data_IF_460381145620
#
_entry.id   IF_460381145620
#
_cell.length_a   1.000
_cell.length_b   1.000
_cell.length_c   1.000
_cell.angle_alpha   90.00
_cell.angle_beta   90.00
_cell.angle_gamma   90.00
#
_symmetry.space_group_name_H-M   'P 1'
#
loop_
_entity.id
_entity.type
_entity.pdbx_description
1 polymer ?
#
# COMPACT_ATOMS: atom_id res chain seq x y z
N UNK A 1 -2.91 -1.59 20.75
CA UNK A 1 -3.51 -2.58 21.28
C UNK A 1 -2.88 -3.33 20.36
N UNK A 2 -2.27 -4.18 20.36
CA UNK A 2 -2.15 -5.28 19.02
C UNK A 2 -3.15 -6.61 18.95
N UNK A 3 -3.88 -6.36 18.34
CA UNK A 3 -5.86 -6.96 17.65
C UNK A 3 -5.30 -8.63 17.57
N UNK A 4 -4.13 -8.75 17.46
CA UNK A 4 -4.06 -10.17 16.91
C UNK A 4 -2.57 -10.94 18.02
N UNK A 5 -2.53 -9.87 19.06
CA UNK A 5 -2.43 -10.25 20.24
C UNK A 5 -3.33 -10.86 21.45
N UNK A 6 -4.12 -11.96 20.92
CA UNK A 6 -5.44 -12.68 21.82
C UNK A 6 -5.45 -12.66 23.56
N UNK A 7 -3.60 -13.29 23.30
CA UNK A 7 -3.58 -12.96 25.26
C UNK A 7 -3.87 -11.86 25.85
N UNK A 8 -3.21 -10.52 25.25
CA UNK A 8 -3.79 -9.28 26.28
C UNK A 8 -4.95 -9.00 26.28
N UNK A 9 -5.95 -9.87 25.43
CA UNK A 9 -7.59 -9.39 25.06
C UNK A 9 -8.00 -10.53 25.81
N UNK A 10 -8.02 -11.30 26.71
CA UNK A 10 -7.97 -12.61 27.38
C UNK A 10 -7.31 -12.68 29.09
N UNK A 11 -6.03 -11.68 28.75
CA UNK A 11 -5.56 -11.67 30.63
C UNK A 11 -6.25 -11.39 31.48
N UNK A 12 -6.50 -10.76 31.70
CA UNK A 12 -7.42 -10.42 33.10
C UNK A 12 -8.72 -11.15 33.21
N UNK A 13 -9.39 -11.73 32.57
CA UNK A 13 -10.97 -12.12 31.97
C UNK A 13 -11.35 -13.69 31.89
N UNK A 14 -10.23 -14.59 32.07
CA UNK A 14 -10.06 -15.79 31.46
C UNK A 14 -11.02 -16.91 32.96
N UNK A 15 -12.32 -16.97 32.63
CA UNK A 15 -12.94 -17.77 33.83
C UNK A 15 -12.71 -19.14 34.04
N UNK A 16 -12.11 -19.38 35.59
CA UNK A 16 -11.85 -20.75 35.70
C UNK A 16 -12.63 -21.98 35.32
N UNK A 17 -13.92 -21.78 34.94
CA UNK A 17 -14.61 -22.50 34.23
C UNK A 17 -14.14 -23.15 33.05
N UNK A 18 -13.80 -22.49 32.18
CA UNK A 18 -13.53 -22.30 30.81
C UNK A 18 -12.02 -22.41 30.03
N UNK A 19 -11.04 -22.15 31.27
CA UNK A 19 -9.89 -21.80 30.95
C UNK A 19 -9.07 -22.26 29.89
N UNK A 20 -9.44 -23.77 30.36
CA UNK A 20 -8.63 -24.65 29.59
C UNK A 20 -8.96 -24.89 28.13
N UNK A 21 -10.57 -24.75 27.65
CA UNK A 21 -11.25 -24.74 26.59
C UNK A 21 -10.46 -23.62 25.62
N UNK A 22 -10.12 -22.16 26.71
CA UNK A 22 -10.12 -20.98 25.72
C UNK A 22 -8.51 -20.92 25.73
N UNK A 23 -7.35 -21.79 26.83
CA UNK A 23 -5.97 -21.61 26.25
C UNK A 23 -5.96 -22.41 24.74
N UNK A 24 -7.11 -23.70 24.65
CA UNK A 24 -6.84 -24.06 23.37
C UNK A 24 -7.59 -23.30 22.38
N UNK A 25 -8.39 -22.59 22.24
CA UNK A 25 -9.17 -21.80 21.56
C UNK A 25 -7.82 -20.35 21.05
N UNK A 26 -6.87 -20.13 21.83
CA UNK A 26 -5.56 -19.24 21.88
C UNK A 26 -4.47 -19.85 21.11
N UNK A 27 -4.10 -21.39 21.44
CA UNK A 27 -3.20 -21.77 20.95
C UNK A 27 -3.21 -22.47 19.84
N UNK A 28 -4.38 -22.86 19.24
CA UNK A 28 -4.93 -22.94 18.10
C UNK A 28 -4.75 -21.96 16.57
N UNK A 29 -5.14 -20.30 17.29
CA UNK A 29 -4.97 -19.26 16.75
C UNK A 29 -3.85 -18.95 16.79
N UNK A 30 -2.44 -19.08 17.77
CA UNK A 30 -0.95 -18.27 17.40
C UNK A 30 -0.41 -19.96 16.52
N UNK A 31 -1.07 -20.61 16.33
CA UNK A 31 -0.78 -21.76 14.99
C UNK A 31 -1.66 -21.34 13.59
N UNK A 32 -2.34 -20.34 13.85
CA UNK A 32 -2.50 -20.11 12.25
C UNK A 32 -3.66 -20.70 11.68
N UNK A 33 -4.72 -21.72 13.07
CA UNK A 33 -5.65 -23.06 12.26
C UNK A 33 -6.80 -21.95 12.50
N UNK A 34 -6.77 -21.37 12.15
CA UNK A 34 -8.45 -20.73 12.07
C UNK A 34 -9.39 -21.59 11.86
N UNK A 35 -9.51 -22.41 11.03
CA UNK A 35 -10.67 -22.72 11.10
C UNK A 35 -11.46 -23.95 12.51
N UNK A 36 -10.06 -24.33 12.86
CA UNK A 36 -10.38 -25.05 14.24
C UNK A 36 -10.53 -24.16 15.68
N UNK A 37 -9.84 -23.04 15.63
CA UNK A 37 -10.08 -21.36 16.36
C UNK A 37 -12.12 -21.48 15.96
N UNK A 38 -12.44 -21.56 14.38
CA UNK A 38 -13.89 -21.11 14.57
C UNK A 38 -14.65 -22.09 15.01
N UNK A 39 -14.60 -23.49 15.05
CA UNK A 39 -15.34 -24.81 15.48
C UNK A 39 -15.35 -24.63 16.86
N UNK A 40 -14.07 -24.32 17.87
CA UNK A 40 -14.03 -24.77 19.15
C UNK A 40 -14.62 -23.59 19.65
N UNK A 41 -14.55 -22.34 18.91
CA UNK A 41 -15.66 -20.92 19.79
C UNK A 41 -16.71 -21.29 19.51
N UNK A 42 -17.41 -21.84 18.51
CA UNK A 42 -18.52 -21.62 18.01
C UNK A 42 -19.32 -22.70 19.32
N UNK A 43 -18.40 -23.85 19.51
CA UNK A 43 -19.11 -25.38 20.28
C UNK A 43 -19.02 -24.45 22.03
N UNK A 44 -18.23 -23.39 21.89
CA UNK A 44 -17.46 -22.99 23.46
C UNK A 44 -19.15 -21.74 23.79
N UNK A 45 -19.36 -20.82 22.71
CA UNK A 45 -20.31 -20.55 22.36
C UNK A 45 -21.85 -20.81 22.99
N UNK A 46 -21.67 -22.25 22.62
CA UNK A 46 -22.91 -23.17 22.89
C UNK A 46 -23.42 -23.55 24.95
N UNK A 47 -22.53 -23.01 25.49
CA UNK A 47 -22.26 -23.57 26.87
C UNK A 47 -23.36 -22.56 27.21
N UNK A 48 -24.50 -23.19 28.54
CA UNK A 48 -25.65 -22.28 28.66
C UNK A 48 -25.13 -21.24 30.09
N UNK A 49 -24.04 -21.58 30.46
CA UNK A 49 -23.68 -20.45 31.58
C UNK A 49 -22.49 -19.53 30.98
N UNK A 50 -22.23 -19.84 29.48
CA UNK A 50 -21.34 -18.49 29.57
C UNK A 50 -21.96 -17.32 29.17
N UNK A 51 -21.22 -16.40 29.85
CA UNK A 51 -21.30 -14.72 29.77
C UNK A 51 -21.09 -14.19 28.35
N UNK A 52 -22.11 -13.29 28.11
CA UNK A 52 -22.32 -12.50 27.31
C UNK A 52 -21.11 -11.65 26.61
N UNK A 53 -20.42 -11.05 27.45
CA UNK A 53 -18.94 -10.54 27.38
C UNK A 53 -17.71 -11.13 27.22
N UNK A 54 -17.72 -12.79 27.63
CA UNK A 54 -16.97 -13.60 26.62
C UNK A 54 -17.53 -14.13 25.17
N UNK A 55 -19.15 -14.50 25.02
CA UNK A 55 -19.67 -14.73 23.89
C UNK A 55 -19.08 -13.83 22.73
N UNK A 56 -18.92 -12.26 23.04
CA UNK A 56 -18.47 -11.22 22.42
C UNK A 56 -17.11 -11.41 21.98
N UNK A 57 -16.25 -11.35 23.08
CA UNK A 57 -15.13 -11.95 22.51
C UNK A 57 -14.46 -12.67 21.81
N UNK A 58 -15.24 -13.70 21.72
CA UNK A 58 -15.11 -15.30 20.94
C UNK A 58 -16.11 -14.71 19.94
N UNK A 59 -16.41 -14.02 19.55
CA UNK A 59 -17.24 -13.42 18.41
C UNK A 59 -16.05 -12.23 17.96
N UNK A 60 -15.77 -12.00 18.15
CA UNK A 60 -14.13 -11.00 17.88
C UNK A 60 -13.12 -12.07 17.18
N UNK A 61 -12.77 -13.11 18.17
CA UNK A 61 -12.16 -13.78 17.55
C UNK A 61 -11.92 -14.22 16.20
N UNK A 62 -13.43 -15.28 16.29
CA UNK A 62 -14.25 -15.19 14.95
C UNK A 62 -14.01 -14.71 13.39
N UNK A 63 -14.04 -13.66 13.76
CA UNK A 63 -14.07 -12.31 12.86
C UNK A 63 -12.78 -11.84 12.75
N UNK A 64 -11.83 -12.26 13.33
CA UNK A 64 -10.24 -12.27 13.25
C UNK A 64 -10.01 -13.39 12.27
N UNK A 65 -10.34 -14.71 12.50
CA UNK A 65 -9.85 -15.85 12.04
C UNK A 65 -10.68 -15.46 10.55
N UNK A 66 -12.26 -15.02 10.72
CA UNK A 66 -12.80 -15.05 9.05
C UNK A 66 -11.96 -13.95 8.37
N UNK A 67 -11.67 -13.16 8.79
CA UNK A 67 -10.71 -12.17 8.13
C UNK A 67 -9.50 -12.62 7.59
N UNK A 68 -8.50 -13.68 8.25
CA UNK A 68 -7.42 -14.13 7.78
C UNK A 68 -7.90 -15.16 7.03
N UNK A 69 -8.57 -16.01 6.76
CA UNK A 69 -9.27 -16.85 5.61
C UNK A 69 -9.28 -16.24 4.40
N UNK A 70 -9.86 -14.68 4.36
CA UNK A 70 -10.33 -14.18 3.13
C UNK A 70 -11.83 -13.94 3.02
N UNK A 71 -12.37 -14.29 4.09
CA UNK A 71 -14.19 -14.26 4.48
C UNK A 71 -14.94 -13.63 4.78
N UNK A 72 -14.39 -12.47 4.16
CA UNK A 72 -14.81 -10.73 3.97
C UNK A 72 -16.06 -10.76 4.85
N UNK A 73 -17.17 -11.56 4.25
CA UNK A 73 -18.64 -11.19 3.95
C UNK A 73 -18.87 -11.75 5.65
N UNK A 74 -18.33 -13.00 6.32
CA UNK A 74 -18.29 -13.44 7.67
C UNK A 74 -18.02 -12.56 8.54
N UNK A 75 -16.67 -12.31 8.55
CA UNK A 75 -16.14 -11.27 9.09
C UNK A 75 -16.58 -9.92 9.65
N UNK A 76 -17.73 -8.85 8.26
CA UNK A 76 -17.71 -7.75 8.12
C UNK A 76 -19.40 -8.11 8.72
N UNK A 77 -20.16 -9.13 9.00
CA UNK A 77 -21.24 -9.06 9.61
C UNK A 77 -21.19 -8.95 11.04
N UNK A 78 -20.29 -10.39 11.47
CA UNK A 78 -20.06 -10.38 13.11
C UNK A 78 -19.70 -9.40 13.40
N UNK A 79 -18.66 -8.23 13.05
CA UNK A 79 -18.12 -6.75 13.36
C UNK A 79 -19.01 -6.12 13.43
N UNK A 80 -20.17 -5.90 12.32
CA UNK A 80 -21.57 -5.39 12.32
C UNK A 80 -22.08 -5.26 13.52
N UNK A 81 -22.39 -6.48 13.87
CA UNK A 81 -23.30 -7.08 14.98
C UNK A 81 -22.74 -6.43 16.12
N UNK A 82 -21.40 -7.03 16.66
CA UNK A 82 -20.90 -6.67 17.58
C UNK A 82 -20.62 -4.94 17.77
N UNK A 83 -20.07 -3.89 16.53
CA UNK A 83 -20.56 -2.73 16.69
C UNK A 83 -21.80 -1.71 17.02
N UNK A 84 -23.26 -2.61 17.29
CA UNK A 84 -24.28 -2.04 17.83
C UNK A 84 -24.67 -2.74 18.89
N UNK A 85 -24.24 -4.01 19.46
CA UNK A 85 -24.65 -4.69 20.55
C UNK A 85 -24.17 -5.15 21.60
N UNK A 86 -22.40 -4.85 21.61
CA UNK A 86 -21.37 -5.70 22.41
C UNK A 86 -20.92 -3.96 23.44
N UNK A 87 -20.39 -4.21 24.21
CA UNK A 87 -19.48 -3.42 25.16
C UNK A 87 -17.79 -3.35 24.49
N UNK A 88 -17.41 -3.92 23.73
CA UNK A 88 -16.30 -3.71 22.57
C UNK A 88 -16.00 -2.67 22.11
N UNK A 89 -14.98 -1.93 22.51
CA UNK A 89 -14.11 -0.94 22.41
C UNK A 89 -14.13 -0.90 21.30
N UNK A 90 -14.53 0.49 20.55
CA UNK A 90 -15.09 0.80 19.11
C UNK A 90 -13.65 0.84 18.28
N UNK A 91 -12.73 1.65 19.04
CA UNK A 91 -11.62 1.22 18.44
C UNK A 91 -11.01 0.27 17.99
N UNK A 92 -10.87 -0.66 18.90
CA UNK A 92 -10.80 -2.13 18.67
C UNK A 92 -11.69 -2.96 17.61
N UNK A 93 -12.58 -2.72 17.33
CA UNK A 93 -13.41 -3.11 16.37
C UNK A 93 -13.12 -2.59 15.07
N UNK A 94 -13.07 -1.20 14.62
CA UNK A 94 -12.72 -0.16 13.77
C UNK A 94 -11.26 -1.23 13.45
N UNK A 95 -9.85 -1.14 14.13
CA UNK A 95 -8.90 -1.84 13.87
C UNK A 95 -8.99 -2.83 13.09
N UNK A 96 -9.93 -3.80 13.61
CA UNK A 96 -10.84 -5.37 13.39
C UNK A 96 -11.29 -4.81 11.63
N UNK A 97 -12.33 -4.11 11.55
CA UNK A 97 -12.60 -3.67 10.27
C UNK A 97 -11.61 -3.21 9.53
N UNK A 98 -10.58 -2.91 9.73
CA UNK A 98 -9.88 -2.19 8.75
C UNK A 98 -9.28 -3.38 7.98
N UNK A 99 -9.02 -4.37 8.57
CA UNK A 99 -8.48 -5.76 8.12
C UNK A 99 -9.16 -6.28 6.64
N UNK A 100 -10.32 -5.65 6.84
CA UNK A 100 -11.36 -6.72 5.96
C UNK A 100 -12.21 -6.07 5.17
N UNK A 101 -12.90 -4.63 5.49
CA UNK A 101 -13.52 -3.69 4.99
C UNK A 101 -13.55 -2.75 5.13
N UNK A 102 -12.76 -1.34 4.50
CA UNK A 102 -12.71 -0.18 4.75
C UNK A 102 -13.61 1.11 5.23
N UNK A 103 -14.56 0.93 4.26
CA UNK A 103 -15.80 1.26 4.39
C UNK A 103 -17.03 1.06 6.26
N UNK A 104 -16.62 0.11 6.05
CA UNK A 104 -16.98 -0.48 7.82
C UNK A 104 -15.78 0.29 8.76
N UNK A 105 -14.88 0.22 8.58
CA UNK A 105 -13.22 0.60 9.35
C UNK A 105 -13.87 2.16 9.70
N UNK A 106 -14.09 3.07 8.89
CA UNK A 106 -14.13 3.97 8.17
C UNK A 106 -15.54 4.42 9.27
N UNK A 107 -16.42 3.84 9.61
CA UNK A 107 -18.11 3.82 10.02
C UNK A 107 -17.76 3.99 11.44
N UNK A 108 -16.86 2.67 12.20
CA UNK A 108 -17.05 2.51 13.57
C UNK A 108 -15.87 3.26 13.69
N UNK A 109 -14.57 3.87 13.44
CA UNK A 109 -13.65 4.16 13.82
C UNK A 109 -13.90 6.14 13.83
N UNK A 110 -14.91 6.11 12.85
CA UNK A 110 -15.59 7.58 13.26
C UNK A 110 -16.52 7.85 14.12
N UNK A 111 -16.65 6.65 14.85
CA UNK A 111 -18.00 6.84 16.32
C UNK A 111 -16.97 6.47 17.30
N UNK A 112 -15.86 6.04 16.70
CA UNK A 112 -14.72 5.95 18.23
C UNK A 112 -13.99 6.99 18.60
N UNK A 113 -13.69 7.64 17.45
CA UNK A 113 -12.95 8.76 17.33
C UNK A 113 -13.82 9.72 18.22
N UNK A 114 -14.97 9.92 17.87
CA UNK A 114 -16.01 10.51 18.45
C UNK A 114 -16.04 10.85 19.70
N UNK A 115 -16.29 9.55 20.40
CA UNK A 115 -16.62 9.49 21.61
C UNK A 115 -15.75 9.53 22.93
N UNK A 116 -13.99 9.30 21.55
CA UNK A 116 -12.61 9.51 22.73
C UNK A 116 -12.33 11.25 22.95
N UNK A 117 -13.16 11.89 21.82
CA UNK A 117 -13.53 13.45 21.78
C UNK A 117 -14.40 14.14 23.06
N UNK A 118 -15.24 13.39 23.38
CA UNK A 118 -15.93 13.66 24.32
C UNK A 118 -15.70 12.90 25.78
N UNK A 119 -14.53 12.19 25.65
CA UNK A 119 -14.12 11.56 26.97
C UNK A 119 -12.69 12.26 27.60
N UNK A 120 -12.70 12.89 28.73
CA UNK A 120 -11.59 13.57 28.92
C UNK A 120 -10.68 13.20 29.92
N UNK A 121 -10.82 11.31 29.85
CA UNK A 121 -9.60 10.84 30.57
C UNK A 121 -8.96 10.56 29.25
N UNK A 122 -9.31 10.36 27.83
CA UNK A 122 -8.58 9.85 26.63
C UNK A 122 -7.54 10.83 26.70
N UNK A 123 -6.24 10.34 26.58
CA UNK A 123 -5.06 10.54 25.94
C UNK A 123 -4.84 11.36 25.06
N UNK A 124 -4.16 12.41 24.82
CA UNK A 124 -3.88 12.94 23.19
C UNK A 124 -3.30 11.74 22.27
N UNK A 125 -2.40 11.07 22.64
CA UNK A 125 -1.96 10.19 22.00
C UNK A 125 -2.77 9.45 21.55
N UNK A 126 -3.64 8.65 21.99
CA UNK A 126 -5.10 7.21 21.78
C UNK A 126 -5.88 8.51 20.90
N UNK A 127 -6.01 10.07 20.84
CA UNK A 127 -6.69 10.43 19.93
C UNK A 127 -6.04 10.25 18.58
N UNK A 128 -4.59 10.53 18.80
CA UNK A 128 -4.08 10.96 17.30
C UNK A 128 -3.98 9.38 16.70
N UNK A 129 -3.83 8.49 17.31
CA UNK A 129 -3.83 7.09 16.85
C UNK A 129 -5.30 6.68 16.32
N UNK A 130 -5.76 7.27 17.10
CA UNK A 130 -7.52 7.30 16.65
C UNK A 130 -7.82 7.59 15.15
N UNK A 131 -7.13 9.01 15.18
CA UNK A 131 -7.51 9.96 13.82
C UNK A 131 -6.56 9.40 13.20
N UNK A 132 -5.21 8.79 12.99
CA UNK A 132 -4.60 8.33 11.80
C UNK A 132 -5.09 6.85 11.50
N UNK A 133 -5.73 6.28 11.72
CA UNK A 133 -6.11 4.71 11.58
C UNK A 133 -7.46 5.20 10.81
N UNK A 134 -8.24 5.88 10.98
CA UNK A 134 -9.42 6.58 10.32
C UNK A 134 -8.71 7.04 9.10
N UNK A 135 -8.08 8.07 8.84
CA UNK A 135 -6.90 8.62 7.89
C UNK A 135 -6.95 8.10 7.28
N UNK A 136 -6.24 6.59 7.69
CA UNK A 136 -5.56 5.07 6.20
C UNK A 136 -6.72 4.93 6.16
N UNK A 137 -7.82 4.73 6.60
CA UNK A 137 -9.01 3.74 6.02
C UNK A 137 -9.48 4.65 4.93
N UNK A 138 -9.13 5.92 4.69
CA UNK A 138 -10.02 7.14 4.00
C UNK A 138 -8.74 6.68 2.95
N UNK A 139 -7.70 6.54 3.11
CA UNK A 139 -6.19 6.49 2.30
C UNK A 139 -6.77 5.75 0.92
N UNK A 140 -6.73 4.25 1.74
CA UNK A 140 -7.40 3.02 1.31
C UNK A 140 -8.52 3.13 0.37
N UNK A 141 -9.10 3.76 0.53
CA UNK A 141 -10.71 4.11 -0.10
C UNK A 141 -10.66 5.20 -1.19
N UNK A 142 -9.39 5.80 -1.28
CA UNK A 142 -8.79 6.58 -2.28
C UNK A 142 -9.42 8.32 -1.96
N UNK A 143 -10.05 8.41 -0.75
CA UNK A 143 -10.63 9.82 -0.13
C UNK A 143 -9.77 10.59 -0.07
N UNK A 144 -8.52 11.24 -1.09
CA UNK A 144 -7.33 11.86 -0.22
C UNK A 144 -7.59 13.29 0.29
N UNK A 145 -8.62 13.90 0.20
CA UNK A 145 -9.47 14.76 1.04
C UNK A 145 -10.06 14.64 2.03
N UNK A 146 -10.31 13.35 2.53
CA UNK A 146 -10.96 12.94 3.77
C UNK A 146 -9.18 12.63 4.84
N UNK A 147 -8.75 11.63 4.09
CA UNK A 147 -7.65 11.49 4.61
C UNK A 147 -6.58 12.42 4.98
N UNK A 148 -6.21 13.44 4.32
CA UNK A 148 -5.48 14.78 4.74
C UNK A 148 -6.60 15.43 5.76
N UNK A 149 -7.64 15.72 6.06
CA UNK A 149 -8.19 16.15 7.26
C UNK A 149 -8.06 15.25 8.40
N UNK A 150 -8.16 14.34 8.23
CA UNK A 150 -8.31 13.44 9.29
C UNK A 150 -6.51 13.50 9.87
N UNK A 151 -5.40 12.80 9.05
CA UNK A 151 -4.24 13.18 9.13
C UNK A 151 -3.64 14.32 9.95
N UNK A 152 -4.32 15.60 9.35
CA UNK A 152 -4.31 17.41 10.41
C UNK A 152 -5.01 16.80 11.57
N UNK A 153 -5.89 16.51 11.80
CA UNK A 153 -6.54 16.30 13.07
C UNK A 153 -5.59 15.73 14.02
N UNK A 154 -5.00 14.22 13.70
CA UNK A 154 -4.23 13.91 14.56
C UNK A 154 -3.27 14.51 14.85
N UNK A 155 -2.31 14.97 13.88
CA UNK A 155 -1.13 15.76 13.64
C UNK A 155 -1.80 17.15 15.09
N UNK A 156 -2.38 17.82 14.87
CA UNK A 156 -2.97 18.89 16.00
C UNK A 156 -3.58 18.45 17.08
N UNK A 157 -2.76 17.05 18.00
CA UNK A 157 -2.65 16.79 19.29
C UNK A 157 -1.05 16.70 19.69
N UNK A 158 0.18 17.12 18.70
CA UNK A 158 0.91 17.25 18.84
C UNK A 158 1.88 18.85 18.83
N UNK A 159 2.59 18.98 19.59
CA UNK A 159 3.59 20.18 19.49
C UNK A 159 4.56 19.74 18.70
N UNK A 160 5.04 21.13 18.56
CA UNK A 160 6.34 21.03 17.08
C UNK A 160 7.25 20.27 17.57
N UNK A 161 8.10 20.43 18.99
CA UNK A 161 8.81 19.78 19.67
C UNK A 161 8.85 18.70 20.81
N UNK A 162 7.72 18.31 20.35
CA UNK A 162 7.44 16.90 21.36
C UNK A 162 8.32 15.44 20.86
N UNK A 163 9.60 16.09 21.27
CA UNK A 163 10.48 14.77 20.82
C UNK A 163 10.13 13.46 21.29
N UNK A 164 9.20 13.16 22.48
CA UNK A 164 9.02 11.88 22.90
C UNK A 164 8.17 10.98 21.76
N UNK A 165 7.17 12.14 20.95
CA UNK A 165 6.24 11.71 19.87
C UNK A 165 6.93 11.93 18.49
N UNK A 166 8.34 12.16 18.03
CA UNK A 166 9.25 12.75 17.09
C UNK A 166 8.65 12.06 15.94
N UNK A 167 8.57 10.38 16.14
CA UNK A 167 8.15 9.31 14.81
C UNK A 167 6.96 9.54 14.25
N UNK A 168 6.06 9.65 15.08
CA UNK A 168 4.60 9.83 15.10
C UNK A 168 3.87 11.17 14.24
N UNK A 169 4.70 12.15 14.42
CA UNK A 169 4.67 13.88 13.95
C UNK A 169 5.26 13.26 12.67
N UNK A 170 6.77 12.67 12.75
CA UNK A 170 7.69 12.72 11.14
C UNK A 170 6.25 11.68 10.04
N UNK A 171 5.85 10.45 10.46
CA UNK A 171 4.92 9.92 10.41
C UNK A 171 3.37 10.48 9.58
N UNK A 172 3.05 11.39 10.75
CA UNK A 172 1.88 11.92 10.11
C UNK A 172 2.29 13.38 8.91
N UNK A 173 3.47 13.76 9.30
CA UNK A 173 3.52 14.90 8.04
C UNK A 173 4.32 14.02 6.55
N UNK A 174 4.59 13.00 6.71
CA UNK A 174 4.78 11.81 5.44
C UNK A 174 3.17 11.74 4.62
N UNK A 175 2.41 10.86 5.88
CA UNK A 175 1.35 10.83 5.27
C UNK A 175 0.50 12.18 4.69
N UNK A 176 0.63 12.97 5.49
CA UNK A 176 -0.22 14.22 4.77
C UNK A 176 0.63 14.73 3.37
N UNK A 177 1.99 14.85 3.11
CA UNK A 177 2.65 14.86 2.39
C UNK A 177 2.32 14.20 0.87
N UNK A 178 2.36 12.84 1.06
CA UNK A 178 2.01 12.21 0.08
C UNK A 178 0.63 12.22 -0.46
N UNK A 179 -0.57 12.77 0.85
CA UNK A 179 -1.74 12.88 0.08
C UNK A 179 -1.92 13.68 -0.45
N UNK A 180 -1.05 14.93 -0.14
CA UNK A 180 -1.28 15.82 -1.34
C UNK A 180 -0.48 15.82 -2.81
N UNK A 181 0.17 15.29 -3.00
CA UNK A 181 1.43 14.49 -4.13
C UNK A 181 0.02 13.73 -5.06
N UNK A 182 -0.78 13.06 -4.30
CA UNK A 182 -1.47 11.97 -4.83
C UNK A 182 -2.67 13.05 -5.48
N UNK A 183 -2.83 14.23 -5.08
CA UNK A 183 -4.44 14.90 -4.86
C UNK A 183 -3.01 16.28 -6.24
N UNK A 184 -2.05 15.83 -6.27
CA UNK A 184 -1.29 17.06 -7.19
C UNK A 184 -1.17 18.33 -7.23
N UNK A 185 -1.25 18.36 -5.68
CA UNK A 185 -0.80 19.57 -4.89
C UNK A 185 0.45 19.72 -4.11
N UNK A 186 1.47 20.32 -5.33
CA UNK A 186 2.64 20.01 -5.23
C UNK A 186 3.45 20.76 -3.47
N UNK A 187 2.43 22.44 -4.01
CA UNK A 187 3.05 23.18 -2.71
C UNK A 187 2.95 22.56 -1.50
N UNK A 188 1.74 22.45 -1.45
CA UNK A 188 1.29 21.63 0.13
C UNK A 188 1.97 20.22 0.47
N UNK A 189 2.02 19.56 -0.93
CA UNK A 189 3.45 18.12 -0.72
C UNK A 189 4.60 18.32 0.02
N UNK A 190 5.55 19.20 -1.15
CA UNK A 190 6.54 19.76 -0.73
C UNK A 190 6.70 20.15 0.93
N UNK A 191 5.88 21.03 1.34
CA UNK A 191 5.95 21.39 2.30
C UNK A 191 5.73 20.86 3.81
N UNK A 192 4.98 19.73 3.50
CA UNK A 192 5.23 18.46 4.22
C UNK A 192 6.12 17.40 4.33
N UNK A 193 6.53 17.55 3.33
CA UNK A 193 7.54 16.18 3.12
C UNK A 193 9.02 16.94 3.60
N UNK A 194 9.25 18.27 3.40
CA UNK A 194 9.93 18.74 3.91
C UNK A 194 10.59 19.52 5.49
N UNK A 195 9.67 19.21 5.98
CA UNK A 195 9.41 19.23 7.41
C UNK A 195 10.20 17.75 7.77
N UNK A 196 9.65 16.48 7.23
CA UNK A 196 10.25 15.32 7.48
C UNK A 196 11.43 14.67 7.03
N UNK A 197 12.35 15.71 6.12
CA UNK A 197 13.43 15.40 6.16
C UNK A 197 14.62 16.61 6.81
N UNK A 198 13.71 17.67 7.21
CA UNK A 198 14.55 18.54 8.28
C UNK A 198 14.65 17.79 9.65
N UNK A 199 13.57 17.52 10.00
CA UNK A 199 13.18 16.81 11.76
C UNK A 199 13.88 15.26 11.52
N UNK A 200 13.76 14.42 10.81
CA UNK A 200 14.15 13.25 10.53
C UNK A 200 15.66 13.23 11.74
N UNK A 201 15.64 12.13 12.27
CA UNK A 201 16.98 11.29 12.83
C UNK A 201 17.57 10.25 12.39
N UNK A 202 18.28 9.66 12.89
CA UNK A 202 18.99 8.55 12.30
C UNK A 202 18.03 7.33 12.10
N UNK A 203 16.99 7.38 13.55
CA UNK A 203 15.91 6.26 13.83
C UNK A 203 14.92 6.71 12.31
N UNK A 204 14.98 7.76 11.68
CA UNK A 204 13.98 7.97 10.70
C UNK A 204 13.99 8.01 9.37
N UNK A 205 15.33 7.17 9.60
CA UNK A 205 16.19 7.28 7.78
C UNK A 205 15.03 6.41 6.53
N UNK A 206 14.40 5.63 7.21
CA UNK A 206 13.06 4.91 5.96
C UNK A 206 12.46 5.80 5.91
N UNK A 207 11.43 7.12 7.11
CA UNK A 207 10.93 8.07 6.43
C UNK A 207 11.06 9.01 5.65
N UNK A 208 12.53 9.39 5.68
CA UNK A 208 13.43 10.27 5.00
C UNK A 208 13.51 10.08 3.89
N UNK A 209 13.73 9.03 3.18
CA UNK A 209 13.90 8.54 2.42
C UNK A 209 12.65 7.64 1.39
N UNK A 210 11.66 8.05 2.14
CA UNK A 210 10.45 7.58 1.44
C UNK A 210 9.68 9.34 1.15
N UNK A 211 10.18 10.17 1.87
CA UNK A 211 9.91 11.51 1.91
C UNK A 211 10.57 12.21 0.17
N UNK A 212 12.31 11.57 0.14
CA UNK A 212 12.94 12.27 -1.11
C UNK A 212 12.05 11.73 -2.24
N UNK A 213 12.42 10.17 -2.25
CA UNK A 213 11.43 9.81 -3.23
C UNK A 213 10.54 10.23 -4.02
N UNK A 214 9.23 10.91 -2.33
CA UNK A 214 7.89 11.32 -3.27
C UNK A 214 8.18 12.68 -3.51
N UNK A 215 8.96 13.76 -3.09
CA UNK A 215 9.42 14.69 -3.50
C UNK A 215 9.88 14.50 -5.07
N UNK A 216 10.72 13.49 -4.94
CA UNK A 216 11.32 13.51 -6.66
C UNK A 216 10.12 13.17 -7.55
N UNK A 217 9.33 12.61 -7.40
CA UNK A 217 7.93 12.13 -8.00
C UNK A 217 6.85 13.63 -8.38
N UNK A 218 6.96 14.10 -7.08
CA UNK A 218 6.08 15.49 -7.22
C UNK A 218 6.82 16.52 -8.62
N UNK A 219 8.08 16.50 -8.11
CA UNK A 219 8.63 17.41 -9.37
C UNK A 219 8.59 16.91 -10.77
N UNK A 220 8.60 15.66 -11.13
CA UNK A 220 8.72 14.93 -12.16
C UNK A 220 7.27 14.78 -12.76
N UNK A 221 6.15 14.93 -11.92
CA UNK A 221 4.70 14.98 -12.25
C UNK A 221 4.64 16.28 -13.14
N UNK A 222 5.54 17.35 -12.75
CA UNK A 222 5.83 18.94 -12.90
C UNK A 222 6.50 18.92 -14.01
N UNK A 223 7.40 17.68 -15.08
CA UNK A 223 8.19 18.07 -16.20
C UNK A 223 9.50 19.09 -15.11
N UNK A 224 9.62 19.34 -13.95
CA UNK A 224 10.88 19.89 -12.92
C UNK A 224 11.90 19.05 -12.56
N UNK A 225 12.33 18.13 -13.70
CA UNK A 225 12.75 16.79 -13.48
C UNK A 225 14.03 17.22 -13.19
N UNK A 226 14.89 18.78 -13.47
CA UNK A 226 16.22 19.22 -12.95
C UNK A 226 16.10 19.06 -11.06
N UNK A 227 15.11 19.75 -10.91
CA UNK A 227 15.12 19.39 -9.46
C UNK A 227 14.19 18.39 -8.88
N UNK A 228 14.12 17.28 -9.38
CA UNK A 228 13.32 15.87 -8.88
C UNK A 228 15.07 15.23 -8.33
N UNK A 229 16.34 15.62 -9.73
CA UNK A 229 17.15 15.03 -9.50
C UNK A 229 18.22 15.23 -7.76
N UNK A 230 18.61 15.75 -7.29
CA UNK A 230 19.11 15.99 -6.22
C UNK A 230 18.68 15.22 -4.94
N UNK A 231 17.18 14.95 -4.66
CA UNK A 231 16.33 13.72 -4.14
C UNK A 231 16.22 12.88 -4.51
N UNK A 232 16.72 12.20 -5.79
CA UNK A 232 17.21 10.89 -5.87
C UNK A 232 18.35 10.65 -5.53
N UNK A 233 19.24 11.17 -5.98
CA UNK A 233 20.54 10.86 -5.42
C UNK A 233 20.79 10.77 -4.18
N UNK A 234 20.23 12.00 -3.14
CA UNK A 234 20.15 11.98 -1.89
C UNK A 234 19.47 10.53 -1.28
N UNK A 235 18.38 10.06 -2.13
CA UNK A 235 17.36 9.11 -1.79
C UNK A 235 18.43 7.68 -1.81
N UNK A 236 18.73 7.35 -3.10
CA UNK A 236 19.66 6.19 -3.69
C UNK A 236 20.69 6.22 -2.57
N UNK A 237 21.61 6.97 -2.59
CA UNK A 237 22.89 7.31 -1.22
C UNK A 237 21.80 6.60 0.32
N UNK A 238 20.78 7.06 0.61
CA UNK A 238 20.40 6.53 1.60
C UNK A 238 19.99 5.22 1.55
N UNK A 239 19.40 4.49 -0.06
CA UNK A 239 18.72 3.57 0.27
C UNK A 239 20.00 2.41 0.09
N UNK A 240 21.49 2.61 -0.18
CA UNK A 240 22.63 1.86 0.02
C UNK A 240 23.05 1.01 1.05
N UNK A 241 22.65 0.14 1.54
CA UNK A 241 22.67 -1.31 2.44
C UNK A 241 21.98 -0.92 3.96
N UNK A 242 20.69 -0.13 3.71
CA UNK A 242 19.16 -0.25 4.44
C UNK A 242 18.20 -0.62 4.39
N UNK A 243 17.94 -0.97 5.46
CA UNK A 243 16.64 -2.41 5.03
C UNK A 243 15.15 -1.79 4.37
N UNK A 244 16.05 -0.32 3.44
CA UNK A 244 14.70 -0.05 2.88
C UNK A 244 14.87 -0.61 1.42
N UNK A 245 16.60 -1.02 1.22
CA UNK A 245 16.76 -1.97 -0.30
C UNK A 245 15.79 -3.04 -0.62
N UNK A 246 15.99 -3.26 -2.09
CA UNK A 246 14.80 -4.27 -2.51
C UNK A 246 13.66 -3.79 -1.82
N UNK A 247 12.89 -2.82 -2.05
CA UNK A 247 11.57 -2.13 -1.38
C UNK A 247 11.38 -1.28 -2.82
N UNK A 248 9.95 -1.42 -2.57
CA UNK A 248 8.45 -0.61 -3.70
C UNK A 248 9.62 0.49 -3.24
N UNK A 249 9.57 1.31 -2.83
CA UNK A 249 10.13 2.79 -2.37
C UNK A 249 11.46 2.92 -3.35
N UNK A 250 12.75 1.80 -2.92
CA UNK A 250 13.68 1.76 -4.00
C UNK A 250 13.32 1.52 -5.45
N UNK A 251 12.67 0.19 -5.64
CA UNK A 251 12.32 0.49 -7.71
C UNK A 251 12.13 1.84 -7.85
N UNK A 252 11.01 2.37 -6.53
CA UNK A 252 10.77 3.81 -7.42
C UNK A 252 11.69 4.81 -7.66
N UNK A 253 12.63 4.88 -6.35
CA UNK A 253 13.75 6.22 -6.64
C UNK A 253 14.50 5.68 -8.17
N UNK A 254 15.09 4.26 -8.54
CA UNK A 254 15.38 3.94 -9.36
C UNK A 254 14.66 4.27 -10.93
N UNK A 255 13.20 4.10 -10.78
CA UNK A 255 12.85 4.21 -11.86
C UNK A 255 12.67 5.58 -12.05
N UNK A 256 12.53 6.81 -11.30
CA UNK A 256 12.71 7.88 -11.75
C UNK A 256 14.05 8.53 -11.66
N UNK A 257 14.84 8.05 -11.37
CA UNK A 257 16.02 8.26 -11.71
C UNK A 257 16.69 7.68 -12.86
N UNK A 258 16.25 6.33 -13.60
CA UNK A 258 15.86 5.92 -15.09
C UNK A 258 15.24 7.07 -15.88
N UNK A 259 14.05 7.62 -15.50
CA UNK A 259 12.97 8.66 -16.17
C UNK A 259 13.91 10.03 -16.67
N UNK A 260 14.70 10.56 -15.57
CA UNK A 260 15.09 11.51 -15.76
C UNK A 260 16.75 11.49 -16.87
N UNK A 261 17.08 10.42 -16.70
CA UNK A 261 18.44 10.13 -17.90
C UNK A 261 17.40 9.93 -19.17
N UNK A 262 16.58 9.01 -19.54
CA UNK A 262 15.30 9.29 -20.24
C UNK A 262 14.76 10.05 -21.05
N UNK A 263 14.54 11.36 -20.14
CA UNK A 263 14.30 12.63 -20.35
C UNK A 263 15.72 13.80 -21.34
N UNK A 264 16.56 13.21 -20.90
CA UNK A 264 17.97 14.03 -21.44
C UNK A 264 18.59 12.99 -22.45
N UNK A 265 17.87 11.94 -22.92
CA UNK A 265 17.42 10.86 -24.17
C UNK A 265 19.42 10.53 -24.04
N UNK A 266 19.74 10.26 -22.51
CA UNK A 266 20.97 9.65 -21.99
C UNK A 266 20.86 8.38 -21.61
N UNK A 267 20.07 7.55 -22.57
CA UNK A 267 19.55 6.13 -22.82
C UNK A 267 20.63 5.31 -21.88
N UNK A 268 22.01 5.45 -22.39
CA UNK A 268 23.17 4.17 -21.50
C UNK A 268 23.17 4.79 -20.35
N UNK A 269 22.84 5.44 -19.58
CA UNK A 269 22.89 5.73 -18.33
C UNK A 269 20.92 5.15 -17.70
N UNK A 270 20.10 5.43 -18.43
CA UNK A 270 18.97 5.27 -17.87
C UNK A 270 19.04 3.34 -17.93
N UNK A 271 19.54 2.65 -18.72
CA UNK A 271 19.12 1.35 -18.94
C UNK A 271 19.65 1.05 -17.27
N UNK A 272 21.26 1.06 -16.55
CA UNK A 272 21.64 0.49 -15.64
C UNK A 272 20.18 0.54 -14.60
N UNK A 273 19.65 1.50 -14.34
CA UNK A 273 18.36 2.06 -13.05
C UNK A 273 17.04 0.94 -13.75
N UNK A 274 16.83 1.16 -14.72
CA UNK A 274 15.51 0.60 -15.54
C UNK A 274 15.97 -1.29 -14.69
N UNK A 275 16.89 -1.37 -15.39
CA UNK A 275 17.49 -3.25 -15.02
C UNK A 275 17.49 -3.39 -13.99
N UNK A 276 17.72 -2.56 -12.89
CA UNK A 276 17.79 -2.75 -11.03
C UNK A 276 16.11 -2.61 -11.06
N UNK A 277 15.56 -1.77 -11.41
CA UNK A 277 14.14 -1.52 -10.80
C UNK A 277 12.99 -2.53 -11.02
N UNK A 278 13.01 -2.82 -12.39
CA UNK A 278 12.02 -4.01 -13.14
C UNK A 278 12.64 -5.44 -12.18
N UNK A 279 14.00 -5.80 -12.02
CA UNK A 279 14.40 -7.19 -10.60
C UNK A 279 13.59 -6.86 -9.26
N UNK A 280 13.32 -5.69 -9.09
CA UNK A 280 12.72 -5.73 -7.86
C UNK A 280 11.66 -5.64 -7.99
N UNK A 281 10.95 -4.68 -8.56
CA UNK A 281 9.31 -5.22 -9.07
C UNK A 281 9.12 -6.76 -9.42
N UNK A 282 9.65 -6.69 -10.19
CA UNK A 282 9.61 -8.97 -10.48
C UNK A 282 9.20 -9.45 -9.02
N UNK A 283 9.67 -9.24 -7.99
CA UNK A 283 9.89 -10.00 -7.09
C UNK A 283 8.94 -9.53 -5.65
N UNK A 284 8.18 -8.52 -5.86
CA UNK A 284 7.23 -7.57 -5.34
C UNK A 284 5.67 -8.37 -5.92
N UNK A 285 4.68 -9.21 -5.35
CA UNK A 285 3.46 -9.35 -5.47
C UNK A 285 2.57 -8.00 -5.88
N UNK A 286 2.19 -7.39 -4.91
CA UNK A 286 1.55 -5.89 -5.22
C UNK A 286 2.06 -5.04 -6.31
N UNK A 287 3.47 -4.86 -6.94
CA UNK A 287 3.48 -4.46 -8.55
C UNK A 287 2.11 -4.37 -9.49
N UNK A 288 2.05 -3.33 -9.38
CA UNK A 288 0.76 -3.48 -10.54
C UNK A 288 1.09 -3.52 -12.14
N UNK A 289 0.98 -4.49 -12.31
CA UNK A 289 1.09 -4.72 -14.16
C UNK A 289 0.89 -3.39 -15.38
N UNK A 290 0.05 -2.67 -14.71
CA UNK A 290 -0.09 -1.25 -15.99
C UNK A 290 1.54 -0.35 -15.70
N UNK A 291 1.71 -0.18 -14.66
CA UNK A 291 3.28 0.52 -13.92
C UNK A 291 4.29 -0.35 -14.32
N UNK A 292 4.31 -2.01 -14.43
CA UNK A 292 5.69 -2.58 -14.57
C UNK A 292 5.25 -2.79 -15.95
N UNK A 293 4.67 -2.78 -16.99
CA UNK A 293 4.41 -2.72 -18.01
C UNK A 293 4.72 -1.36 -18.86
N UNK A 294 4.56 -0.56 -18.44
CA UNK A 294 4.99 1.05 -18.55
C UNK A 294 6.52 1.33 -18.57
N UNK A 295 7.32 0.41 -17.32
CA UNK A 295 8.57 0.57 -17.15
C UNK A 295 9.28 -0.37 -18.07
N UNK A 296 8.96 -1.65 -18.73
CA UNK A 296 9.49 -2.29 -19.55
C UNK A 296 9.50 -1.29 -20.70
N UNK A 297 8.23 -0.99 -21.42
CA UNK A 297 8.58 0.04 -22.45
C UNK A 297 9.48 1.06 -22.60
N UNK A 298 9.50 2.04 -21.69
CA UNK A 298 10.81 2.66 -21.57
C UNK A 298 11.98 2.03 -21.20
N UNK A 299 12.44 0.80 -20.60
CA UNK A 299 13.51 0.69 -20.48
C UNK A 299 13.67 -0.19 -21.77
N UNK A 300 13.01 -0.90 -22.94
CA UNK A 300 13.17 -1.22 -24.21
C UNK A 300 13.50 -0.29 -25.29
N UNK A 301 13.08 0.68 -25.13
CA UNK A 301 13.17 2.11 -25.78
C UNK A 301 14.85 2.41 -25.61
N UNK A 302 14.92 2.55 -24.28
CA UNK A 302 16.27 3.12 -24.22
C UNK A 302 17.31 2.34 -24.76
N UNK A 303 16.89 0.47 -24.45
CA UNK A 303 17.81 -0.46 -25.37
C UNK A 303 17.87 -0.77 -26.77
N UNK A 304 17.10 0.10 -27.03
CA UNK A 304 16.48 0.52 -28.51
C UNK A 304 17.66 1.43 -29.68
N UNK A 305 17.90 2.62 -28.43
CA UNK A 305 18.06 4.07 -28.73
C UNK A 305 19.47 4.38 -28.30
N UNK A 306 20.10 3.30 -27.60
CA UNK A 306 21.62 3.78 -26.88
C UNK A 306 22.72 3.37 -28.32
N UNK A 307 23.93 4.26 -27.93
CA UNK A 307 24.80 3.62 -29.09
C UNK A 307 25.27 2.38 -29.19
N UNK A 308 25.83 1.66 -28.05
CA UNK A 308 25.71 0.46 -28.10
C UNK A 308 24.50 -0.51 -27.48
N UNK A 309 23.94 -0.61 -28.84
CA UNK A 309 22.28 -1.14 -28.70
C UNK A 309 22.12 -2.57 -28.35
N UNK A 310 21.22 -3.00 -27.62
CA UNK A 310 20.90 -4.72 -27.66
C UNK A 310 19.62 -4.96 -28.03
N UNK A 311 19.30 -5.23 -29.71
CA UNK A 311 18.37 -5.16 -29.95
C UNK A 311 17.74 -6.24 -29.50
N UNK A 312 18.42 -7.77 -29.65
CA UNK A 312 17.61 -8.59 -28.98
C UNK A 312 17.39 -8.42 -27.44
N UNK A 313 17.85 -7.79 -26.43
CA UNK A 313 17.46 -7.71 -25.20
C UNK A 313 16.35 -6.64 -25.54
N UNK A 314 16.34 -5.64 -26.40
CA UNK A 314 15.05 -4.95 -26.26
C UNK A 314 13.93 -5.42 -26.85
N UNK A 315 14.10 -6.58 -27.58
CA UNK A 315 12.48 -7.02 -28.39
C UNK A 315 12.16 -7.95 -27.25
N UNK A 316 12.95 -8.88 -26.32
CA UNK A 316 12.78 -9.61 -24.52
C UNK A 316 11.97 -8.61 -24.14
N UNK A 317 11.94 -7.87 -23.80
CA UNK A 317 11.47 -6.37 -23.06
C UNK A 317 10.47 -6.03 -23.40
N UNK A 318 10.28 -5.36 -24.90
CA UNK A 318 9.12 -5.34 -25.01
C UNK A 318 7.99 -6.40 -25.01
N UNK A 319 8.58 -7.93 -25.87
CA UNK A 319 7.57 -8.59 -25.02
C UNK A 319 6.99 -8.83 -23.49
N UNK A 320 8.08 -8.39 -22.67
CA UNK A 320 7.38 -8.39 -21.47
C UNK A 320 6.71 -7.75 -20.78
N UNK A 321 6.83 -6.16 -21.79
CA UNK A 321 5.61 -5.17 -21.67
C UNK A 321 4.28 -5.09 -21.78
N UNK A 322 4.40 -6.12 -23.20
CA UNK A 322 2.75 -6.43 -23.82
C UNK A 322 2.41 -7.41 -22.75
N UNK A 323 2.99 -8.78 -22.18
CA UNK A 323 3.00 -9.44 -21.41
C UNK A 323 2.19 -9.26 -20.26
N UNK A 324 2.32 -7.75 -19.89
CA UNK A 324 1.96 -7.19 -18.44
C UNK A 324 0.77 -6.46 -18.71
N UNK A 325 1.10 -5.68 -19.84
CA UNK A 325 -0.22 -4.90 -20.29
C UNK A 325 -1.36 -5.35 -21.16
N UNK A 326 -1.38 -6.93 -21.80
CA UNK A 326 -2.48 -7.97 -22.08
C UNK A 326 -3.59 -8.05 -20.48
N UNK A 327 -3.02 -8.07 -19.70
CA UNK A 327 -3.51 -8.20 -18.01
C UNK A 327 -4.31 -7.37 -17.49
N UNK A 328 -3.88 -5.66 -18.25
CA UNK A 328 -4.95 -5.11 -17.51
C UNK A 328 -6.00 -4.20 -18.37
N UNK A 329 -7.28 -3.58 -17.70
CA UNK A 329 -8.36 -3.48 -18.89
C UNK A 329 -8.16 -1.68 -19.53
N UNK A 330 -7.00 -1.78 -19.61
CA UNK A 330 -6.52 -0.39 -20.86
C UNK A 330 -6.24 -0.36 -21.91
N UNK A 331 -7.38 -0.40 -22.97
CA UNK A 331 -7.48 -1.19 -24.23
C UNK A 331 -6.49 0.15 -25.21
N UNK A 332 -6.81 1.23 -25.11
CA UNK A 332 -5.75 2.23 -25.55
C UNK A 332 -3.97 1.90 -25.12
N UNK A 333 -4.01 1.42 -23.98
CA UNK A 333 -2.84 1.72 -23.55
C UNK A 333 -1.95 0.68 -23.91
N UNK A 334 -3.16 -0.66 -24.01
CA UNK A 334 -2.00 -1.88 -25.14
C UNK A 334 -2.00 -1.51 -26.49
N UNK A 335 -3.41 -0.85 -26.85
CA UNK A 335 -3.43 -0.31 -28.45
C UNK A 335 -1.91 0.05 -28.95
N UNK A 336 -1.41 1.13 -28.26
CA UNK A 336 -0.30 2.13 -28.34
C UNK A 336 0.86 0.95 -28.12
N UNK A 337 0.85 0.05 -26.91
CA UNK A 337 2.41 -0.70 -26.82
C UNK A 337 2.57 -1.92 -28.03
N UNK A 338 1.09 -2.08 -28.57
CA UNK A 338 1.09 -2.75 -29.46
C UNK A 338 1.50 -2.79 -30.77
N UNK A 339 1.58 -0.84 -30.95
CA UNK A 339 1.73 -0.28 -32.37
C UNK A 339 3.46 -0.19 -32.22
N UNK A 340 3.90 0.61 -30.92
CA UNK A 340 5.01 0.52 -30.89
C UNK A 340 6.02 -0.92 -31.38
N UNK A 341 5.75 -1.79 -30.49
CA UNK A 341 6.28 -3.52 -31.10
C UNK A 341 6.53 -3.93 -31.69
N UNK A 342 5.33 -3.62 -32.80
CA UNK A 342 4.85 -4.10 -34.19
C UNK A 342 6.20 -3.46 -34.78
N UNK A 343 5.85 -1.89 -34.89
CA UNK A 343 7.11 -1.00 -35.74
C UNK A 343 8.59 -1.24 -35.02
N UNK A 344 8.52 -1.78 -33.73
CA UNK A 344 9.95 -2.08 -33.23
C UNK A 344 10.41 -3.68 -34.15
N UNK A 345 9.62 -4.65 -34.47
CA UNK A 345 9.92 -5.65 -34.54
C UNK A 345 9.93 -5.60 -36.48
N UNK A 346 9.13 -4.72 -36.78
CA UNK A 346 9.59 -3.83 -38.14
C UNK A 346 11.01 -3.85 -38.43
N UNK A 347 10.95 -2.29 -37.80
CA UNK A 347 12.39 -2.04 -37.93
C UNK A 347 13.61 -2.95 -38.05
N UNK A 348 13.29 -3.95 -36.84
CA UNK A 348 14.43 -4.72 -36.52
C UNK A 348 14.69 -6.25 -37.52
N UNK A 349 13.60 -6.18 -38.78
CA UNK A 349 13.83 -7.44 -39.84
C UNK A 349 12.91 -8.66 -38.98
N UNK A 350 12.52 -8.88 -37.97
CA UNK A 350 11.57 -9.86 -37.39
C UNK A 350 10.07 -10.19 -37.56
N UNK A 351 10.28 -10.53 -38.78
CA UNK A 351 9.10 -10.65 -39.43
C UNK A 351 7.89 -11.65 -38.67
N UNK A 352 8.61 -12.84 -37.86
CA UNK A 352 7.78 -13.91 -37.37
C UNK A 352 6.98 -13.01 -36.10
N UNK A 353 8.04 -12.38 -35.61
CA UNK A 353 7.11 -11.93 -34.30
C UNK A 353 6.58 -10.24 -35.05
N UNK A 354 6.94 -9.64 -35.62
CA UNK A 354 5.89 -8.63 -36.28
C UNK A 354 4.60 -9.10 -36.55
N UNK A 355 4.39 -10.29 -37.32
CA UNK A 355 3.23 -11.14 -37.16
C UNK A 355 2.37 -11.86 -36.42
N UNK A 356 3.04 -12.03 -34.97
CA UNK A 356 2.78 -12.43 -34.34
C UNK A 356 2.10 -11.53 -33.38
N UNK A 357 2.73 -10.37 -32.88
CA UNK A 357 1.63 -9.08 -32.45
C UNK A 357 0.79 -8.81 -33.39
N UNK A 358 1.04 -8.22 -34.84
CA UNK A 358 0.09 -7.77 -35.83
C UNK A 358 -1.41 -8.82 -35.59
N UNK A 359 -1.20 -10.14 -35.43
CA UNK A 359 -2.18 -11.48 -34.91
C UNK A 359 -2.83 -10.94 -33.48
N UNK A 360 -2.27 -9.96 -32.28
CA UNK A 360 -2.57 -9.61 -31.49
C UNK A 360 -3.55 -8.20 -31.31
N UNK A 361 -3.05 -7.52 -32.12
CA UNK A 361 -3.58 -6.36 -32.49
C UNK A 361 -5.10 -6.21 -33.14
N UNK A 362 -5.07 -6.67 -34.50
CA UNK A 362 -6.09 -7.34 -34.88
C UNK A 362 -7.52 -8.12 -33.99
N UNK A 363 -7.15 -9.24 -32.84
CA UNK A 363 -7.83 -9.48 -32.40
C UNK A 363 -8.47 -8.81 -31.58
N UNK A 364 -7.53 -8.14 -30.94
CA UNK A 364 -8.00 -7.49 -29.54
C UNK A 364 -9.19 -6.35 -30.02
N UNK A 365 -8.94 -5.77 -31.65
CA UNK A 365 -9.60 -4.81 -32.27
C UNK A 365 -10.98 -5.21 -32.51
N UNK A 366 -11.16 -6.77 -33.15
CA UNK A 366 -12.00 -7.02 -33.48
C UNK A 366 -13.00 -7.64 -32.26
N UNK A 367 -12.54 -7.86 -31.61
CA UNK A 367 -13.33 -8.34 -30.42
C UNK A 367 -14.18 -6.91 -29.79
N UNK A 368 -13.50 -5.78 -29.89
CA UNK A 368 -14.08 -4.82 -29.21
C UNK A 368 -16.04 -4.34 -30.36
N UNK A 369 -15.55 -4.76 -31.68
CA UNK A 369 -16.47 -4.32 -32.30
C UNK A 369 -18.05 -5.48 -31.96
N UNK A 370 -17.67 -6.30 -31.22
CA UNK A 370 -19.13 -7.21 -31.36
C UNK A 370 -19.64 -7.09 -29.30
N UNK A 371 -19.18 -5.79 -29.00
CA UNK A 371 -19.07 -5.75 -27.49
C UNK A 371 -19.67 -4.41 -27.55
N UNK A 372 -19.75 -3.80 -28.56
CA UNK A 372 -20.65 -1.99 -28.47
C UNK A 372 -21.99 -2.27 -29.05
#
# INVERSE_FOLDING_TARGET
MDILNLDDHFKHDMPTTYRSRLEEVLEEFKRGHYPNVLNKSAELRKEPDLDEKLADKLRMVEAICHSEIGEVKSATSIISELFYESDIDHMLLGELAYMCDFKLARRILSSAVKQMEEDEETDRLTLARGYLVLAEAEENLEKYVRAIKYFKKGLSYFQSDDKKDQHMILYLHFKIGMMYSMKNDPEESLAYLGKVIDMAGDNDTGLKINSLVTIAKTYGSKDENEKAYPYLEESLKLLEGSDQEQTLTHAEALTEMAFYHFHKSAFAQAVPYYSKAVAIYEKLPQTSHRKLGMIYMQYAYCLEHMEENDIRQAGNIYEKAVDKLEKIKDRELLENALGDVIAFFDRTGNDKKKRQYENKFVKMTNNASFSS
#
